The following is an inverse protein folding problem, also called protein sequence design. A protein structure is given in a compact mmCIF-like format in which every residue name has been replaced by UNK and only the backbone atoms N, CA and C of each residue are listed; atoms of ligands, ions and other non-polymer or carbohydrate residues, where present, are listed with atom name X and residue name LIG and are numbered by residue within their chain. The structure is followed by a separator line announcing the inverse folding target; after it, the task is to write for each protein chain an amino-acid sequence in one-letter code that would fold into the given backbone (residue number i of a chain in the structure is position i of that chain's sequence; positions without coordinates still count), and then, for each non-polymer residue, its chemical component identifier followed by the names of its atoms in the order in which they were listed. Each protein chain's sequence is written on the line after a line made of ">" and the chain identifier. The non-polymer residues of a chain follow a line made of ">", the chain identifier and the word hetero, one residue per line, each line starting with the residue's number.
data_IF_550405740932
#
_entry.id   IF_550405740932
#
_cell.length_a   1.000
_cell.length_b   1.000
_cell.length_c   1.000
_cell.angle_alpha   90.00
_cell.angle_beta   90.00
_cell.angle_gamma   90.00
#
_symmetry.space_group_name_H-M   'P 1'
#
loop_
_entity.id
_entity.type
_entity.pdbx_description
1 polymer ?
#
# COMPACT_ATOMS: atom_id res chain seq x y z
N UNK A 1 14.69 -51.50 -51.51
CA UNK A 1 15.35 -49.70 -52.17
C UNK A 1 14.56 -49.00 -51.55
N UNK A 2 15.08 -48.23 -50.33
CA UNK A 2 14.02 -47.25 -49.83
C UNK A 2 14.35 -45.83 -50.75
N UNK A 3 12.96 -45.79 -51.20
CA UNK A 3 13.08 -44.38 -51.80
C UNK A 3 13.12 -43.08 -51.28
N UNK A 4 13.98 -42.31 -51.49
CA UNK A 4 13.96 -40.76 -50.85
C UNK A 4 13.05 -40.15 -50.20
N UNK A 5 11.69 -39.92 -51.18
CA UNK A 5 10.18 -39.17 -50.37
C UNK A 5 10.03 -40.25 -48.92
N UNK A 6 9.80 -41.45 -49.20
CA UNK A 6 9.63 -41.99 -48.12
C UNK A 6 10.78 -41.66 -46.83
N UNK A 7 12.52 -41.43 -46.51
CA UNK A 7 12.72 -41.38 -45.89
C UNK A 7 12.50 -39.69 -45.40
N UNK A 8 12.68 -38.84 -46.14
CA UNK A 8 11.89 -36.95 -46.28
C UNK A 8 10.41 -37.46 -44.89
N UNK A 9 9.75 -38.41 -45.38
CA UNK A 9 8.35 -38.61 -44.84
C UNK A 9 8.81 -38.97 -43.49
N UNK A 10 9.60 -39.76 -43.11
CA UNK A 10 9.77 -40.40 -42.20
C UNK A 10 10.55 -39.66 -41.12
N UNK A 11 11.51 -38.93 -41.67
CA UNK A 11 12.18 -37.54 -40.93
C UNK A 11 10.75 -36.68 -40.22
N UNK A 12 10.33 -36.15 -41.40
CA UNK A 12 9.36 -35.38 -40.84
C UNK A 12 7.97 -35.40 -39.79
N UNK A 13 7.64 -37.01 -39.74
CA UNK A 13 6.87 -37.20 -38.77
C UNK A 13 7.50 -37.46 -37.56
N UNK A 14 8.75 -37.72 -37.45
CA UNK A 14 10.00 -37.85 -36.33
C UNK A 14 9.97 -36.41 -35.49
N UNK A 15 10.20 -35.70 -36.24
CA UNK A 15 10.31 -34.09 -36.15
C UNK A 15 8.74 -33.57 -35.49
N UNK A 16 7.97 -33.86 -36.15
CA UNK A 16 6.27 -33.75 -35.93
C UNK A 16 6.19 -33.90 -34.54
N UNK A 17 6.28 -35.16 -34.04
CA UNK A 17 6.28 -36.24 -32.85
C UNK A 17 6.94 -35.43 -32.04
N UNK A 18 8.31 -35.50 -32.07
CA UNK A 18 9.34 -34.65 -30.90
C UNK A 18 8.87 -33.11 -30.54
N UNK A 19 8.60 -32.30 -31.90
CA UNK A 19 7.44 -30.62 -31.74
C UNK A 19 6.52 -30.99 -30.61
N UNK A 20 5.30 -31.66 -31.31
CA UNK A 20 4.02 -32.29 -30.29
C UNK A 20 4.32 -32.31 -28.29
N UNK A 21 5.53 -33.07 -28.52
CA UNK A 21 5.70 -33.69 -27.19
C UNK A 21 6.50 -32.78 -26.42
N UNK A 22 7.40 -31.61 -27.01
CA UNK A 22 7.77 -30.55 -26.00
C UNK A 22 7.08 -29.47 -26.17
N UNK A 23 6.08 -29.47 -26.63
CA UNK A 23 5.03 -28.41 -26.53
C UNK A 23 4.09 -28.83 -25.38
N UNK A 24 3.74 -30.17 -25.43
CA UNK A 24 3.08 -30.63 -24.40
C UNK A 24 3.68 -30.52 -22.91
N UNK A 25 4.53 -30.77 -22.78
CA UNK A 25 5.56 -30.41 -21.95
C UNK A 25 5.62 -28.81 -21.42
N UNK A 26 6.04 -28.14 -22.34
CA UNK A 26 5.66 -26.80 -22.11
C UNK A 26 4.36 -26.33 -21.50
N UNK A 27 3.71 -26.71 -21.65
CA UNK A 27 2.03 -26.42 -21.99
C UNK A 27 2.15 -27.04 -20.42
N UNK A 28 2.13 -28.30 -19.97
CA UNK A 28 2.48 -28.74 -18.44
C UNK A 28 2.90 -28.03 -17.31
N UNK A 29 4.15 -27.52 -17.62
CA UNK A 29 5.17 -26.26 -17.22
C UNK A 29 4.58 -25.11 -17.03
N UNK A 30 4.02 -24.70 -17.64
CA UNK A 30 3.35 -23.22 -18.10
C UNK A 30 1.92 -23.59 -16.79
N UNK A 31 1.37 -24.62 -16.57
CA UNK A 31 0.20 -25.09 -16.17
C UNK A 31 0.44 -25.17 -14.68
N UNK A 32 1.79 -25.88 -14.34
CA UNK A 32 2.64 -25.53 -12.88
C UNK A 32 2.75 -24.22 -12.79
N UNK A 33 3.12 -23.46 -13.33
CA UNK A 33 3.58 -22.40 -12.83
C UNK A 33 1.90 -21.36 -12.25
N UNK A 34 1.14 -21.76 -13.35
CA UNK A 34 -0.32 -20.78 -13.07
C UNK A 34 -0.74 -21.34 -12.29
N UNK A 35 -0.69 -22.50 -11.53
CA UNK A 35 -1.39 -23.15 -10.47
C UNK A 35 -0.92 -22.63 -8.99
N UNK A 36 0.83 -22.86 -9.19
CA UNK A 36 1.63 -22.19 -8.08
C UNK A 36 1.20 -20.74 -7.62
N UNK A 37 1.04 -19.58 -9.07
CA UNK A 37 0.67 -18.52 -8.71
C UNK A 37 -0.56 -18.27 -8.29
N UNK A 38 -1.54 -19.12 -8.13
CA UNK A 38 -2.85 -18.59 -8.11
C UNK A 38 -2.75 -18.89 -6.40
N UNK A 39 -2.20 -20.23 -6.36
CA UNK A 39 -1.87 -20.57 -4.67
C UNK A 39 -1.55 -19.48 -4.37
N UNK A 40 -0.85 -18.97 -4.31
CA UNK A 40 -0.12 -17.57 -3.58
C UNK A 40 -0.78 -16.22 -3.83
N UNK A 41 -1.86 -15.86 -4.67
CA UNK A 41 -2.44 -15.03 -4.59
C UNK A 41 -3.69 -15.66 -4.00
N UNK A 42 -4.70 -16.97 -3.33
CA UNK A 42 -5.02 -17.02 -2.51
C UNK A 42 -4.70 -16.96 -1.57
N UNK A 43 -3.36 -17.33 -0.89
CA UNK A 43 -3.22 -16.92 0.44
C UNK A 43 -2.68 -15.57 0.85
N UNK A 44 -2.60 -14.61 -0.19
CA UNK A 44 -2.05 -12.82 0.22
C UNK A 44 -3.93 -12.75 0.17
N UNK A 45 -4.46 -13.12 -0.17
CA UNK A 45 -6.26 -12.89 -0.26
C UNK A 45 -7.00 -13.53 1.24
N UNK A 46 -6.48 -14.58 1.58
CA UNK A 46 -6.92 -14.70 2.97
C UNK A 46 -6.02 -13.71 4.22
N UNK A 47 -4.65 -13.38 3.87
CA UNK A 47 -3.90 -12.51 5.13
C UNK A 47 -4.68 -11.24 4.83
N UNK A 48 -5.16 -10.71 3.77
CA UNK A 48 -5.96 -9.68 3.56
C UNK A 48 -7.37 -9.56 4.53
N UNK A 49 -7.84 -10.80 4.07
CA UNK A 49 -8.98 -10.98 5.07
C UNK A 49 -9.02 -10.94 6.32
N UNK A 50 -8.11 -11.63 6.75
CA UNK A 50 -7.81 -11.35 8.31
C UNK A 50 -6.98 -10.14 8.77
N UNK A 51 -6.71 -9.67 8.02
CA UNK A 51 -6.04 -8.08 7.99
C UNK A 51 -6.99 -7.19 8.34
N UNK A 52 -8.15 -7.26 7.19
CA UNK A 52 -9.31 -6.49 7.34
C UNK A 52 -10.05 -6.78 8.43
N UNK A 53 -10.34 -7.89 8.71
CA UNK A 53 -11.18 -8.41 9.89
C UNK A 53 -10.39 -8.10 11.64
N UNK A 54 -8.95 -7.77 11.51
CA UNK A 54 -8.38 -7.31 12.32
C UNK A 54 -8.58 -5.82 12.71
N UNK A 55 -8.43 -5.12 11.36
CA UNK A 55 -8.15 -3.70 11.29
C UNK A 55 -9.72 -4.06 11.64
N UNK A 56 -10.78 -4.02 11.36
CA UNK A 56 -12.57 -3.56 11.83
C UNK A 56 -12.69 -3.28 13.08
N UNK A 57 -12.19 -4.87 13.50
CA UNK A 57 -12.00 -4.84 15.13
C UNK A 57 -11.12 -3.51 16.00
N UNK A 58 -10.25 -3.46 15.92
CA UNK A 58 -9.70 -2.37 16.18
C UNK A 58 -10.40 -0.91 15.88
N UNK A 59 -10.76 -0.89 14.80
CA UNK A 59 -11.59 0.64 14.65
C UNK A 59 -13.05 0.55 14.61
N UNK A 60 -13.48 -0.18 15.81
CA UNK A 60 -14.52 0.05 15.82
C UNK A 60 -14.86 1.16 17.04
N UNK A 61 -16.01 1.96 16.09
CA UNK A 61 -15.73 3.18 17.08
C UNK A 61 -15.94 3.49 18.19
N UNK A 62 -17.01 2.44 19.32
CA UNK A 62 -17.34 2.06 20.30
C UNK A 62 -16.55 1.62 20.76
N UNK A 63 -15.29 1.27 20.58
CA UNK A 63 -14.14 1.16 21.35
C UNK A 63 -13.07 1.78 21.41
N UNK A 64 -12.92 2.88 20.15
CA UNK A 64 -12.23 4.14 19.99
C UNK A 64 -12.61 4.80 21.21
N UNK A 65 -13.87 5.09 21.08
CA UNK A 65 -14.45 6.19 22.06
C UNK A 65 -14.03 5.86 23.53
N UNK A 66 -14.35 4.43 24.16
CA UNK A 66 -14.21 3.60 25.10
C UNK A 66 -12.73 4.13 25.65
N UNK A 67 -11.46 3.90 25.08
CA UNK A 67 -10.21 4.16 25.08
C UNK A 67 -9.94 5.30 24.90
N UNK A 68 -10.22 6.06 23.99
CA UNK A 68 -10.35 7.55 24.24
C UNK A 68 -10.90 8.40 25.39
N UNK A 69 -11.89 7.85 25.78
CA UNK A 69 -12.39 8.50 27.28
C UNK A 69 -11.53 7.71 28.32
N UNK A 70 -10.86 6.85 28.26
CA UNK A 70 -10.05 6.36 29.14
C UNK A 70 -8.50 7.14 29.24
N UNK A 71 -8.11 7.49 27.66
CA UNK A 71 -6.95 8.21 28.03
C UNK A 71 -7.47 9.94 27.83
N UNK A 72 -8.18 10.40 28.51
CA UNK A 72 -8.64 11.79 28.71
C UNK A 72 -8.77 12.83 27.44
N UNK A 73 -9.00 12.00 26.45
CA UNK A 73 -9.34 12.46 25.27
C UNK A 73 -10.74 12.84 24.99
N UNK A 74 -11.37 14.27 24.75
CA UNK A 74 -12.20 14.99 24.34
C UNK A 74 -12.67 14.73 22.86
N UNK A 75 -14.10 14.62 22.67
CA UNK A 75 -14.81 14.23 21.42
C UNK A 75 -14.15 15.55 20.84
N UNK A 76 -14.11 15.57 19.31
CA UNK A 76 -13.17 16.58 18.04
C UNK A 76 -14.70 17.12 18.03
N UNK A 77 -15.14 18.60 18.15
CA UNK A 77 -16.45 19.22 18.63
C UNK A 77 -15.89 19.72 16.53
N UNK A 78 -17.39 19.93 15.82
CA UNK A 78 -17.43 20.32 13.90
C UNK A 78 -16.88 21.56 14.11
N UNK A 79 -16.18 22.81 14.52
CA UNK A 79 -15.19 23.65 14.47
C UNK A 79 -14.00 23.04 14.53
N UNK A 80 -13.18 22.07 14.91
CA UNK A 80 -12.11 21.13 14.42
C UNK A 80 -12.25 20.59 13.49
N UNK A 81 -13.29 19.94 12.71
CA UNK A 81 -12.43 19.31 11.49
C UNK A 81 -12.35 20.31 10.31
N UNK A 82 -11.32 20.55 10.20
CA UNK A 82 -10.76 21.05 8.59
C UNK A 82 -10.38 20.15 7.49
N UNK A 83 -10.54 20.92 6.45
CA UNK A 83 -10.57 19.95 5.20
C UNK A 83 -9.03 19.39 5.13
N UNK A 84 -9.02 18.51 4.91
CA UNK A 84 -7.43 18.18 4.10
C UNK A 84 -6.64 18.76 3.12
N UNK A 85 -7.27 19.86 2.80
CA UNK A 85 -6.22 21.01 2.15
C UNK A 85 -5.34 21.83 2.65
N UNK A 86 -6.44 22.12 4.11
CA UNK A 86 -6.26 22.84 5.63
C UNK A 86 -5.07 22.50 6.13
N UNK A 87 -4.79 20.96 6.19
CA UNK A 87 -3.98 20.20 6.96
C UNK A 87 -2.41 20.36 6.27
N UNK A 88 -1.57 20.84 7.28
CA UNK A 88 -0.12 21.62 6.62
C UNK A 88 0.68 20.53 6.14
N UNK A 89 1.89 20.66 5.50
CA UNK A 89 2.61 19.25 4.68
C UNK A 89 3.50 18.56 5.89
N UNK A 90 3.35 17.36 5.86
CA UNK A 90 4.01 16.56 7.02
C UNK A 90 5.71 17.07 7.57
N UNK A 91 6.45 18.01 6.27
CA UNK A 91 7.45 18.51 6.75
C UNK A 91 7.45 19.56 7.89
N UNK A 92 6.11 20.65 7.63
CA UNK A 92 5.69 21.83 7.92
C UNK A 92 5.21 21.31 9.76
N UNK A 93 4.58 20.21 9.90
CA UNK A 93 3.86 19.74 11.07
C UNK A 93 5.12 19.24 11.88
N UNK A 94 6.09 18.84 11.07
CA UNK A 94 7.60 18.26 12.02
C UNK A 94 8.27 19.37 12.52
N UNK A 95 8.49 20.74 11.75
CA UNK A 95 8.77 21.29 11.62
C UNK A 95 8.13 22.77 13.32
N UNK A 96 6.72 22.62 13.08
CA UNK A 96 5.98 23.01 14.34
C UNK A 96 6.12 22.24 15.21
N UNK A 97 6.59 21.23 15.40
CA UNK A 97 6.31 20.65 16.82
C UNK A 97 7.96 20.64 17.08
N UNK A 98 8.84 20.93 16.38
CA UNK A 98 10.42 21.41 17.15
C UNK A 98 10.84 22.35 17.68
N UNK A 99 11.61 22.75 18.79
CA UNK A 99 11.48 23.82 19.66
C UNK A 99 13.02 24.32 18.88
N UNK A 100 12.65 25.38 18.39
CA UNK A 100 13.90 26.41 17.83
C UNK A 100 14.40 27.11 18.80
N UNK A 101 16.02 27.19 19.31
CA UNK A 101 16.25 28.01 20.31
C UNK A 101 16.53 29.56 19.47
N UNK A 102 15.81 30.26 20.13
CA UNK A 102 16.97 31.97 19.36
C UNK A 102 17.30 32.56 20.37
N UNK A 103 18.07 33.04 19.94
CA UNK A 103 19.33 33.98 20.60
C UNK A 103 18.47 35.15 20.47
N UNK A 104 18.19 36.02 21.33
CA UNK A 104 17.48 37.51 21.25
C UNK A 104 18.98 38.06 21.25
N UNK A 105 18.41 39.59 20.89
CA UNK A 105 19.52 40.35 20.86
C UNK A 105 20.04 41.32 22.80
N UNK A 106 19.23 40.92 23.34
CA UNK A 106 19.38 40.73 24.95
C UNK A 106 20.31 39.97 25.44
N UNK A 107 20.72 39.02 24.49
CA UNK A 107 21.46 37.57 25.11
C UNK A 107 20.60 36.51 26.05
N UNK A 108 19.04 36.87 26.34
CA UNK A 108 18.44 35.54 26.26
C UNK A 108 18.17 34.63 25.44
N UNK A 109 18.28 33.60 25.54
CA UNK A 109 17.70 32.11 25.04
C UNK A 109 16.37 32.10 25.21
N UNK A 110 15.46 31.97 23.92
CA UNK A 110 14.13 31.54 24.56
C UNK A 110 13.79 30.19 22.99
N UNK A 111 13.02 29.55 24.14
CA UNK A 111 12.70 28.52 22.94
C UNK A 111 11.66 28.74 22.45
N UNK A 112 11.54 29.15 20.65
CA UNK A 112 10.45 29.32 20.11
C UNK A 112 9.97 27.74 19.41
N UNK A 113 8.45 27.73 19.34
CA UNK A 113 7.67 27.11 18.70
C UNK A 113 7.13 28.00 17.65
N UNK A 114 7.29 26.92 16.40
CA UNK A 114 6.66 27.86 14.90
C UNK A 114 5.56 27.74 14.63
N UNK A 115 4.23 28.36 15.05
CA UNK A 115 3.02 28.17 14.77
C UNK A 115 3.08 27.67 12.87
N UNK A 116 2.43 26.41 12.83
CA UNK A 116 2.59 26.07 11.45
C UNK A 116 1.24 27.04 10.89
N UNK A 117 1.87 27.78 9.29
CA UNK A 117 1.02 28.66 8.75
C UNK A 117 -0.40 28.40 8.48
N UNK A 118 -1.07 29.08 8.90
CA UNK A 118 -2.38 28.80 8.38
C UNK A 118 -2.53 28.97 6.97
N UNK A 119 -3.77 27.84 6.20
CA UNK A 119 -3.57 27.77 5.06
C UNK A 119 -4.43 28.61 4.41
N UNK A 120 -4.02 29.20 3.34
CA UNK A 120 -4.41 30.88 2.42
C UNK A 120 -5.43 29.89 2.01
N UNK A 121 -6.60 30.28 2.51
CA UNK A 121 -8.33 29.97 1.86
C UNK A 121 -8.95 30.24 3.16
N UNK A 122 -8.78 30.25 4.51
CA UNK A 122 -9.96 30.79 5.70
C UNK A 122 -10.29 32.22 5.38
N UNK A 123 -10.13 33.15 4.34
CA UNK A 123 -11.12 34.10 4.30
C UNK A 123 -12.31 33.58 3.25
N UNK A 124 -13.40 33.63 3.43
CA UNK A 124 -14.61 33.13 3.01
C UNK A 124 -15.36 32.00 3.03
N UNK A 125 -16.30 32.21 4.13
CA UNK A 125 -17.89 31.51 3.54
C UNK A 125 -18.79 32.93 4.98
N UNK A 126 -19.78 33.23 4.28
CA UNK A 126 -20.66 34.09 5.26
C UNK A 126 -21.35 33.02 6.03
#
# INVERSE_FOLDING_TARGET
>A
MISRPVLVLAVAVVVAAAAVYHLSYRVDALAAQLAATRERMALAAADLASLRASFAYLTRPQRLATLAAGLGMVPVSSQQVVAVAQIGTARELVLAASPVTVLLPSGGTLELRLRPPLPTGAERLP
#
